data_IF_617958458720
#
_entry.id   IF_617958458720
#
_cell.length_a   1.000
_cell.length_b   1.000
_cell.length_c   1.000
_cell.angle_alpha   90.00
_cell.angle_beta   90.00
_cell.angle_gamma   90.00
#
_symmetry.space_group_name_H-M   'P 1'
#
loop_
_entity.id
_entity.type
_entity.pdbx_description
1 polymer ?
#
# COMPACT_ATOMS: atom_id res chain seq x y z
N UNK A 1 -17.41 -6.00 39.51
CA UNK A 1 -16.50 -6.31 38.52
C UNK A 1 -17.75 -6.94 37.57
N UNK A 2 -17.27 -6.56 36.18
CA UNK A 2 -18.64 -7.03 35.01
C UNK A 2 -17.41 -8.64 34.49
N UNK A 3 -18.53 -9.47 34.59
CA UNK A 3 -18.17 -11.02 34.46
C UNK A 3 -16.85 -11.36 33.04
N UNK A 4 -17.57 -10.67 32.40
CA UNK A 4 -17.13 -10.53 31.03
C UNK A 4 -15.91 -9.98 30.46
N UNK A 5 -15.30 -8.89 30.83
CA UNK A 5 -13.84 -8.41 31.06
C UNK A 5 -13.01 -9.16 32.10
N UNK A 6 -13.54 -9.89 33.32
CA UNK A 6 -12.71 -10.79 33.61
C UNK A 6 -11.83 -11.79 32.60
N UNK A 7 -12.79 -11.99 31.64
CA UNK A 7 -12.92 -13.44 30.51
C UNK A 7 -11.66 -12.72 29.42
N UNK A 8 -11.99 -11.60 29.40
CA UNK A 8 -11.33 -11.16 28.27
C UNK A 8 -9.74 -10.87 28.81
N UNK A 9 -9.85 -9.98 30.23
CA UNK A 9 -8.55 -9.93 31.02
C UNK A 9 -7.56 -11.46 30.33
N UNK A 10 -8.35 -12.74 30.29
CA UNK A 10 -7.87 -14.03 31.01
C UNK A 10 -7.18 -14.83 29.29
N UNK A 11 -8.34 -14.16 28.32
CA UNK A 11 -7.96 -14.38 27.00
C UNK A 11 -6.61 -13.27 26.28
N UNK A 12 -6.50 -12.77 27.17
CA UNK A 12 -5.66 -11.50 26.48
C UNK A 12 -4.17 -12.18 27.39
N UNK A 13 -4.45 -12.56 28.27
CA UNK A 13 -2.84 -13.21 28.99
C UNK A 13 -2.84 -14.58 28.42
N UNK A 14 -3.50 -15.06 28.03
CA UNK A 14 -3.37 -16.31 27.03
C UNK A 14 -2.44 -16.03 25.64
N UNK A 15 -3.03 -15.18 24.70
CA UNK A 15 -2.61 -14.33 23.85
C UNK A 15 -0.90 -13.83 23.86
N UNK A 16 -0.58 -13.33 24.67
CA UNK A 16 0.27 -12.64 25.06
C UNK A 16 1.26 -12.96 25.24
N UNK A 17 1.06 -14.22 26.29
CA UNK A 17 2.08 -15.26 26.99
C UNK A 17 2.34 -16.45 25.93
N UNK A 18 2.02 -16.25 24.59
CA UNK A 18 2.29 -17.43 23.68
C UNK A 18 3.61 -17.57 23.36
N UNK A 19 4.31 -17.88 22.91
CA UNK A 19 5.76 -18.15 22.18
C UNK A 19 5.51 -18.05 20.67
N UNK A 20 4.18 -18.26 20.18
CA UNK A 20 3.81 -18.12 18.70
C UNK A 20 3.69 -16.33 18.64
N UNK A 21 3.18 -15.99 19.53
CA UNK A 21 2.79 -14.46 19.43
C UNK A 21 4.02 -14.04 19.72
N UNK A 22 4.69 -14.27 20.59
CA UNK A 22 5.92 -13.97 20.52
C UNK A 22 7.00 -13.56 19.11
N UNK A 23 7.40 -14.69 19.06
CA UNK A 23 8.07 -15.15 17.29
C UNK A 23 7.20 -14.12 16.42
N UNK A 24 5.78 -13.83 16.38
CA UNK A 24 5.05 -13.11 15.08
C UNK A 24 5.63 -11.80 15.56
N UNK A 25 5.45 -11.05 16.47
CA UNK A 25 6.31 -9.80 17.15
C UNK A 25 7.59 -9.19 16.79
N UNK A 26 8.44 -10.42 17.19
CA UNK A 26 9.85 -10.75 16.89
C UNK A 26 9.99 -10.18 14.92
N UNK A 27 9.42 -11.04 14.39
CA UNK A 27 9.72 -11.68 12.82
C UNK A 27 8.83 -10.16 12.35
N UNK A 28 8.05 -9.79 12.56
CA UNK A 28 7.33 -8.41 12.60
C UNK A 28 8.43 -7.21 12.75
N UNK A 29 8.77 -7.02 13.78
CA UNK A 29 9.54 -6.45 14.09
C UNK A 29 11.43 -6.23 13.00
N UNK A 30 11.62 -7.69 13.52
CA UNK A 30 12.69 -7.44 11.74
C UNK A 30 12.49 -7.31 10.62
N UNK A 31 11.86 -7.66 10.18
CA UNK A 31 11.20 -7.32 8.83
C UNK A 31 11.00 -6.14 8.68
N UNK A 32 9.97 -5.14 9.75
CA UNK A 32 9.89 -3.18 9.68
C UNK A 32 11.82 -2.51 9.61
N UNK A 33 12.17 -3.59 10.20
CA UNK A 33 13.63 -2.96 10.54
C UNK A 33 14.45 -2.85 8.91
N UNK A 34 13.99 -4.52 8.35
CA UNK A 34 15.02 -4.54 7.63
C UNK A 34 14.54 -3.71 5.96
N UNK A 35 13.19 -3.88 6.32
CA UNK A 35 12.78 -3.05 5.20
C UNK A 35 12.82 -1.40 4.99
N UNK A 36 12.68 -0.94 6.62
CA UNK A 36 13.62 0.27 6.58
C UNK A 36 14.72 0.81 6.25
N UNK A 37 15.76 -0.25 6.82
CA UNK A 37 17.12 0.26 6.25
C UNK A 37 17.28 -0.39 4.75
N UNK A 38 16.65 -1.16 3.99
CA UNK A 38 16.68 -1.47 2.47
C UNK A 38 16.15 -0.20 1.91
N UNK A 39 15.40 0.54 2.28
CA UNK A 39 15.08 1.63 2.01
C UNK A 39 16.00 3.52 2.13
N UNK A 40 17.07 2.96 2.81
CA UNK A 40 18.45 3.56 3.17
C UNK A 40 19.47 3.31 1.96
N UNK A 41 20.12 1.64 2.21
CA UNK A 41 21.00 1.50 2.09
C UNK A 41 21.09 1.30 0.17
N UNK A 42 19.51 1.61 -0.59
CA UNK A 42 19.57 1.16 -1.61
C UNK A 42 20.40 1.61 -2.96
N UNK A 43 20.65 1.40 -4.13
CA UNK A 43 21.75 2.51 -4.79
C UNK A 43 21.10 3.24 -5.81
N UNK A 44 19.36 3.76 -5.24
CA UNK A 44 18.79 4.59 -5.56
C UNK A 44 18.81 6.32 -5.20
N UNK A 45 19.97 6.67 -5.05
CA UNK A 45 20.02 7.95 -4.82
C UNK A 45 21.52 8.64 -5.19
N UNK A 46 20.98 9.31 -6.53
CA UNK A 46 22.17 9.94 -6.76
C UNK A 46 23.51 10.21 -6.95
N UNK A 47 23.24 10.72 -5.26
CA UNK A 47 24.54 11.02 -5.04
C UNK A 47 25.88 9.95 -4.13
N UNK A 48 25.03 8.31 -4.53
CA UNK A 48 25.60 7.47 -4.31
C UNK A 48 26.46 7.26 -4.92
N UNK A 49 26.60 7.20 -6.50
CA UNK A 49 27.58 6.79 -7.31
C UNK A 49 28.53 7.59 -7.70
N UNK A 50 29.78 7.22 -8.13
CA UNK A 50 31.03 7.62 -8.59
C UNK A 50 32.06 8.58 -6.99
N UNK A 51 30.78 8.34 -5.67
CA UNK A 51 31.43 8.90 -4.48
C UNK A 51 31.85 7.83 -3.95
N UNK A 52 32.69 7.99 -2.73
CA UNK A 52 32.83 7.19 -1.68
C UNK A 52 32.42 7.57 -0.62
N UNK A 53 30.90 7.73 -0.23
CA UNK A 53 29.57 8.25 0.78
C UNK A 53 28.88 7.20 0.98
N UNK A 54 28.46 6.68 2.21
CA UNK A 54 27.43 6.61 2.55
C UNK A 54 26.31 6.22 1.72
N UNK A 55 25.48 5.10 1.21
CA UNK A 55 24.39 5.50 0.95
C UNK A 55 22.97 6.46 2.16
N UNK A 56 23.11 6.47 2.86
CA UNK A 56 22.59 7.57 4.65
C UNK A 56 22.97 8.68 4.12
N UNK A 57 24.41 9.00 3.41
CA UNK A 57 25.05 10.46 3.54
C UNK A 57 24.28 11.01 1.78
N UNK A 58 24.60 10.33 0.60
CA UNK A 58 23.95 10.29 -0.14
C UNK A 58 22.31 10.64 -0.53
N UNK A 59 21.66 9.59 0.65
CA UNK A 59 19.88 10.33 0.33
C UNK A 59 20.01 11.65 1.50
N UNK A 60 21.12 11.83 2.25
CA UNK A 60 20.91 13.35 3.02
C UNK A 60 21.01 14.49 1.46
N UNK A 61 21.97 14.11 1.02
CA UNK A 61 22.56 15.07 -0.43
C UNK A 61 20.96 15.44 -1.34
N UNK A 62 20.62 14.06 -1.38
CA UNK A 62 19.25 13.96 -2.42
C UNK A 62 18.27 15.06 -2.25
N UNK A 63 18.02 14.82 -0.78
CA UNK A 63 16.91 15.17 0.21
C UNK A 63 17.09 16.75 0.48
N UNK A 64 18.19 16.92 0.06
CA UNK A 64 18.85 18.46 0.18
C UNK A 64 18.73 18.99 -1.10
N UNK A 65 19.11 18.55 -2.26
CA UNK A 65 18.48 19.10 -3.36
C UNK A 65 16.93 18.92 -4.20
N UNK A 66 16.37 18.28 -3.12
CA UNK A 66 14.93 18.07 -3.70
C UNK A 66 13.75 18.66 -3.00
N UNK A 67 14.27 19.35 -1.19
CA UNK A 67 14.03 20.34 -0.53
C UNK A 67 14.39 21.46 -1.37
N UNK A 68 15.31 22.18 -1.83
CA UNK A 68 15.73 23.35 -2.39
C UNK A 68 14.60 24.33 -3.44
N UNK A 69 13.97 22.71 -4.58
CA UNK A 69 12.27 22.76 -5.01
C UNK A 69 11.54 23.12 -4.62
N UNK A 70 11.32 22.43 -3.35
CA UNK A 70 10.20 22.66 -2.94
C UNK A 70 8.97 23.42 -2.98
N UNK A 71 7.48 22.69 -3.40
CA UNK A 71 6.63 24.22 -3.45
C UNK A 71 5.14 23.56 -4.48
N UNK A 72 5.19 24.16 -5.79
CA UNK A 72 3.91 24.07 -6.97
C UNK A 72 4.51 24.06 -8.20
N UNK A 73 4.12 22.72 -9.11
CA UNK A 73 4.80 22.63 -9.95
C UNK A 73 4.06 23.67 -11.23
N UNK A 74 4.09 25.04 -11.11
CA UNK A 74 3.81 25.76 -11.92
C UNK A 74 4.39 26.11 -13.37
N UNK A 75 3.95 27.08 -14.09
CA UNK A 75 4.65 27.79 -14.92
C UNK A 75 6.23 27.86 -14.80
N UNK A 76 6.62 28.57 -14.30
CA UNK A 76 7.69 28.85 -13.91
C UNK A 76 9.15 27.93 -13.57
N UNK A 77 8.16 26.80 -12.84
CA UNK A 77 9.19 25.64 -12.68
C UNK A 77 9.36 24.88 -13.44
N UNK A 78 8.40 24.98 -14.42
CA UNK A 78 8.21 23.89 -15.88
C UNK A 78 9.29 24.80 -16.82
N UNK A 79 9.47 26.09 -16.92
CA UNK A 79 10.16 26.40 -17.89
C UNK A 79 11.60 26.30 -17.20
N UNK A 80 11.89 26.13 -15.89
CA UNK A 80 13.18 26.09 -15.34
C UNK A 80 13.31 24.71 -15.71
N UNK A 81 12.53 23.65 -15.43
CA UNK A 81 12.87 21.98 -15.88
C UNK A 81 13.56 21.99 -17.53
N UNK A 82 12.70 22.59 -18.06
CA UNK A 82 12.63 22.40 -19.68
C UNK A 82 14.20 23.22 -19.87
N UNK A 83 14.80 23.98 -19.89
CA UNK A 83 16.08 24.35 -19.35
C UNK A 83 17.13 24.65 -19.26
N UNK A 84 16.78 23.45 -17.72
CA UNK A 84 18.38 22.87 -17.54
C UNK A 84 18.06 21.77 -17.74
N UNK A 85 17.31 21.19 -18.46
CA UNK A 85 17.59 19.58 -19.14
C UNK A 85 18.42 20.18 -20.85
N UNK A 86 17.39 21.10 -21.15
CA UNK A 86 18.57 21.96 -22.23
C UNK A 86 19.77 21.79 -22.31
N UNK A 87 20.06 22.62 -21.29
CA UNK A 87 21.65 23.15 -21.08
C UNK A 87 22.40 21.81 -20.76
N UNK A 88 21.88 20.30 -19.69
CA UNK A 88 22.49 19.50 -19.63
C UNK A 88 22.54 18.62 -20.79
N UNK A 89 21.48 18.67 -21.65
CA UNK A 89 21.51 17.49 -22.62
C UNK A 89 22.77 18.31 -24.10
N UNK A 90 22.68 19.89 -23.80
CA UNK A 90 23.71 20.09 -25.10
C UNK A 90 25.11 19.90 -24.86
N UNK A 91 25.95 19.72 -23.53
CA UNK A 91 27.45 19.67 -23.52
C UNK A 91 27.55 18.79 -23.23
N UNK A 92 28.55 18.11 -23.69
CA UNK A 92 28.82 16.84 -24.11
C UNK A 92 29.59 16.35 -23.20
N UNK A 93 30.74 17.31 -22.30
CA UNK A 93 31.17 17.10 -20.87
C UNK A 93 30.28 16.20 -19.64
N UNK A 94 28.79 16.43 -19.71
CA UNK A 94 28.20 15.98 -19.16
C UNK A 94 27.87 14.14 -19.27
N UNK A 95 28.44 13.84 -20.44
CA UNK A 95 28.41 12.47 -20.67
C UNK A 95 29.42 11.43 -20.68
N UNK A 96 29.44 10.04 -20.39
CA UNK A 96 30.72 9.17 -21.00
C UNK A 96 29.74 8.59 -21.95
N UNK A 97 31.37 9.00 -23.33
CA UNK A 97 30.66 8.70 -24.82
C UNK A 97 32.01 7.63 -24.52
N UNK A 98 31.79 6.06 -25.07
CA UNK A 98 32.27 4.77 -25.29
C UNK A 98 31.75 4.46 -26.77
N UNK A 99 32.43 3.16 -27.13
CA UNK A 99 31.69 2.35 -28.26
C UNK A 99 30.24 2.06 -27.80
N UNK A 100 29.85 1.98 -26.50
CA UNK A 100 28.29 1.24 -26.16
C UNK A 100 27.16 2.31 -26.19
N UNK A 101 28.04 3.55 -26.36
CA UNK A 101 26.58 4.67 -26.01
C UNK A 101 27.11 5.81 -25.86
N UNK A 102 26.31 6.41 -25.11
CA UNK A 102 26.35 8.34 -24.24
C UNK A 102 25.42 8.13 -23.32
N UNK A 103 25.93 8.00 -22.17
CA UNK A 103 25.78 7.71 -21.05
C UNK A 103 25.64 8.92 -19.89
N UNK A 104 24.64 9.28 -19.23
CA UNK A 104 24.57 10.41 -18.65
C UNK A 104 25.42 10.44 -17.50
N UNK A 105 26.28 11.13 -17.50
CA UNK A 105 27.04 11.62 -15.68
C UNK A 105 26.09 11.47 -14.38
N UNK A 106 26.19 11.23 -13.73
CA UNK A 106 25.50 10.98 -12.07
C UNK A 106 25.32 12.75 -11.50
N UNK A 107 26.60 12.92 -11.88
CA UNK A 107 26.97 14.52 -11.06
C UNK A 107 26.02 15.36 -12.26
N UNK A 108 25.92 15.42 -13.90
CA UNK A 108 25.14 16.24 -14.57
C UNK A 108 23.62 15.96 -14.19
N UNK A 109 23.13 15.08 -14.10
CA UNK A 109 21.90 14.65 -13.57
C UNK A 109 21.80 15.21 -12.62
N UNK A 110 22.35 14.80 -11.17
CA UNK A 110 22.18 16.04 -9.87
C UNK A 110 22.09 17.38 -10.05
N UNK A 111 22.74 18.00 -10.99
CA UNK A 111 23.35 19.43 -11.30
C UNK A 111 22.11 20.20 -11.39
N UNK A 112 21.76 19.30 -12.97
CA UNK A 112 20.64 19.72 -13.64
C UNK A 112 18.99 19.12 -13.59
N UNK A 113 18.63 17.86 -13.52
CA UNK A 113 17.49 16.83 -13.70
C UNK A 113 17.20 17.03 -11.78
N UNK A 114 18.12 15.91 -11.45
CA UNK A 114 17.44 16.17 -9.59
C UNK A 114 16.75 17.20 -8.80
N UNK A 115 17.39 18.53 -9.10
CA UNK A 115 15.90 19.85 -8.60
C UNK A 115 14.32 19.74 -9.19
N UNK A 116 14.59 19.54 -10.84
CA UNK A 116 13.24 19.40 -11.39
C UNK A 116 12.97 17.74 -11.63
N UNK A 117 13.11 16.48 -10.83
CA UNK A 117 12.90 15.59 -11.65
C UNK A 117 11.60 15.07 -10.99
N UNK A 118 10.86 15.55 -10.46
CA UNK A 118 9.35 15.31 -10.51
C UNK A 118 8.59 15.97 -12.00
N UNK A 119 8.93 17.06 -12.19
CA UNK A 119 8.80 17.54 -13.54
C UNK A 119 8.74 16.73 -14.60
N UNK A 120 10.03 16.45 -14.89
CA UNK A 120 10.97 15.97 -16.09
C UNK A 120 10.16 14.57 -15.68
N UNK A 121 9.88 13.83 -14.76
CA UNK A 121 8.84 12.66 -14.88
C UNK A 121 7.71 12.34 -15.37
N UNK A 122 6.79 13.60 -14.42
CA UNK A 122 5.58 14.01 -15.01
C UNK A 122 5.52 14.02 -16.86
N UNK A 123 6.21 14.64 -17.10
CA UNK A 123 6.43 15.47 -18.74
C UNK A 123 6.81 13.93 -19.81
N UNK A 124 7.56 13.01 -18.85
CA UNK A 124 8.46 11.80 -19.76
C UNK A 124 6.90 11.00 -20.17
N UNK A 125 6.10 11.08 -19.07
CA UNK A 125 4.91 10.32 -19.28
C UNK A 125 3.93 11.41 -19.67
N UNK A 126 3.51 12.51 -19.71
CA UNK A 126 2.39 13.36 -20.12
C UNK A 126 2.62 13.36 -21.40
N UNK A 127 3.80 13.62 -22.22
CA UNK A 127 4.10 14.22 -23.46
C UNK A 127 4.56 12.69 -24.35
N UNK A 128 4.15 11.34 -23.77
CA UNK A 128 4.84 10.20 -24.52
C UNK A 128 3.57 9.89 -25.25
N UNK A 129 3.70 9.84 -26.76
CA UNK A 129 2.10 9.22 -27.49
C UNK A 129 2.59 7.81 -27.48
N UNK A 130 3.10 6.60 -26.89
CA UNK A 130 3.34 5.14 -27.19
C UNK A 130 2.73 5.11 -25.88
N UNK A 131 1.71 4.30 -25.59
CA UNK A 131 1.28 4.09 -24.36
C UNK A 131 2.23 2.55 -23.95
N UNK A 132 2.96 1.58 -24.73
CA UNK A 132 3.71 0.49 -24.99
C UNK A 132 5.03 1.17 -24.62
N UNK A 133 5.42 2.24 -24.17
CA UNK A 133 6.67 2.89 -23.60
C UNK A 133 6.24 3.07 -22.33
N UNK A 134 5.59 2.73 -21.28
CA UNK A 134 4.82 3.45 -20.11
C UNK A 134 5.45 1.67 -19.11
N UNK A 135 6.02 2.22 -18.46
CA UNK A 135 6.22 0.69 -17.76
C UNK A 135 5.97 1.47 -16.23
N UNK A 136 5.71 0.55 -15.11
CA UNK A 136 5.34 0.55 -14.14
C UNK A 136 6.42 -0.35 -12.69
N UNK A 137 6.69 -0.10 -11.84
CA UNK A 137 6.95 -1.10 -10.68
C UNK A 137 5.95 -1.46 -9.78
N UNK A 138 5.10 -0.62 -10.17
CA UNK A 138 3.67 -1.15 -8.89
C UNK A 138 3.54 -0.09 -8.44
N UNK A 139 3.96 1.17 -7.91
CA UNK A 139 4.12 2.29 -7.63
C UNK A 139 4.43 3.18 -8.27
N UNK A 140 5.48 3.22 -9.28
CA UNK A 140 5.60 4.61 -9.87
C UNK A 140 5.23 4.43 -11.95
N UNK A 141 4.67 5.53 -12.21
CA UNK A 141 4.53 4.95 -13.70
C UNK A 141 5.48 5.75 -14.02
N UNK A 142 6.16 5.58 -15.08
CA UNK A 142 7.25 5.83 -15.55
C UNK A 142 7.46 5.26 -17.76
N UNK A 143 8.24 6.55 -18.30
CA UNK A 143 8.47 5.79 -19.16
C UNK A 143 9.73 5.47 -19.78
N UNK A 144 10.06 4.20 -19.99
CA UNK A 144 11.07 3.73 -19.84
C UNK A 144 11.90 3.45 -21.77
N UNK A 145 11.34 4.11 -22.23
CA UNK A 145 11.62 3.89 -23.86
C UNK A 145 11.99 5.50 -24.91
N UNK A 146 11.18 6.23 -23.90
CA UNK A 146 11.96 7.86 -24.80
C UNK A 146 11.80 8.62 -23.27
N UNK A 147 12.58 9.57 -23.91
CA UNK A 147 12.68 11.11 -23.04
C UNK A 147 12.38 12.51 -23.78
N UNK A 148 10.50 12.65 -23.50
CA UNK A 148 9.74 13.45 -24.37
C UNK A 148 10.41 14.97 -23.49
N UNK A 149 11.11 14.78 -22.35
CA UNK A 149 11.97 15.99 -22.09
C UNK A 149 13.05 16.67 -22.99
N UNK A 150 13.62 15.74 -23.52
CA UNK A 150 14.88 16.09 -24.29
C UNK A 150 14.16 17.17 -25.90
N UNK A 151 12.69 17.15 -26.05
CA UNK A 151 12.66 17.76 -27.36
C UNK A 151 11.46 18.75 -26.56
N UNK A 152 11.61 19.03 -26.01
CA UNK A 152 10.48 20.19 -25.56
C UNK A 152 10.92 21.75 -25.44
N UNK A 153 10.20 22.55 -26.06
CA UNK A 153 10.33 23.56 -25.86
C UNK A 153 9.65 24.42 -25.10
N UNK A 154 10.18 26.27 -24.82
CA UNK A 154 9.23 27.19 -24.17
C UNK A 154 7.85 27.42 -24.46
N UNK A 155 7.43 27.31 -25.89
CA UNK A 155 6.28 27.29 -26.30
C UNK A 155 5.08 26.47 -25.63
N UNK A 156 5.68 24.68 -25.29
CA UNK A 156 5.11 23.62 -24.84
C UNK A 156 4.45 23.64 -23.90
N UNK A 157 4.98 24.57 -22.60
CA UNK A 157 4.93 24.69 -21.36
C UNK A 157 3.64 24.83 -21.06
N UNK A 158 2.48 26.17 -21.68
CA UNK A 158 0.99 26.29 -21.25
C UNK A 158 0.22 24.98 -21.31
N UNK A 159 1.02 24.12 -22.06
CA UNK A 159 -0.15 22.70 -22.43
C UNK A 159 0.37 21.70 -21.27
N UNK A 160 0.92 21.76 -20.69
CA UNK A 160 1.49 20.94 -19.25
C UNK A 160 0.58 20.29 -19.19
N UNK A 161 -0.32 21.24 -18.22
CA UNK A 161 -1.75 20.53 -17.83
C UNK A 161 -2.74 20.04 -18.47
N UNK A 162 -3.11 20.66 -19.68
CA UNK A 162 -4.32 20.10 -20.43
C UNK A 162 -3.51 18.62 -20.78
N UNK A 163 -2.73 18.74 -21.29
CA UNK A 163 -2.08 17.17 -21.57
C UNK A 163 -1.92 16.19 -20.29
N UNK A 164 -1.58 16.58 -19.28
CA UNK A 164 -1.72 15.64 -17.95
C UNK A 164 -3.25 15.10 -18.22
N UNK A 165 -4.03 16.12 -18.14
CA UNK A 165 -5.49 15.53 -17.84
C UNK A 165 -5.69 14.95 -19.56
N UNK A 166 -5.77 15.43 -20.78
CA UNK A 166 -5.77 14.94 -21.66
C UNK A 166 -5.46 13.01 -21.68
N UNK A 167 -4.13 13.11 -21.27
CA UNK A 167 -3.75 11.57 -21.22
C UNK A 167 -4.44 10.86 -20.15
N UNK A 168 -4.67 11.53 -18.77
CA UNK A 168 -5.64 10.88 -17.91
C UNK A 168 -6.54 10.16 -18.56
N UNK A 169 -7.42 11.01 -19.04
CA UNK A 169 -8.77 10.70 -19.91
C UNK A 169 -8.57 9.89 -20.72
N UNK A 170 -8.06 10.11 -21.44
CA UNK A 170 -7.31 9.34 -23.23
C UNK A 170 -7.58 7.29 -22.54
N UNK A 171 -6.55 7.43 -21.25
CA UNK A 171 -6.03 6.19 -20.83
C UNK A 171 -7.74 5.37 -20.43
N UNK A 172 -8.51 5.97 -19.97
CA UNK A 172 -9.32 6.06 -19.10
C UNK A 172 -10.28 5.71 -20.01
N UNK A 173 -10.64 6.23 -21.07
CA UNK A 173 -11.76 6.01 -22.23
C UNK A 173 -11.26 5.13 -23.07
N UNK A 174 -9.91 4.59 -23.49
CA UNK A 174 -9.20 3.79 -23.81
C UNK A 174 -9.21 2.20 -23.13
N UNK A 175 -9.13 1.80 -22.01
CA UNK A 175 -9.83 0.78 -21.18
C UNK A 175 -10.51 -0.32 -21.67
N UNK A 176 -10.53 -1.07 -22.17
CA UNK A 176 -11.77 -1.78 -22.68
C UNK A 176 -12.81 -2.49 -21.84
N UNK A 177 -12.35 -2.55 -20.40
CA UNK A 177 -12.45 -3.08 -19.21
C UNK A 177 -13.40 -2.20 -18.32
N UNK A 178 -13.20 -0.75 -18.67
CA UNK A 178 -14.03 0.02 -18.00
C UNK A 178 -15.11 0.18 -18.81
N UNK A 179 -16.29 0.76 -17.60
CA UNK A 179 -17.99 0.93 -17.67
C UNK A 179 -18.24 2.56 -17.88
N UNK A 180 -19.05 2.84 -18.87
CA UNK A 180 -19.21 4.26 -18.54
C UNK A 180 -19.23 5.07 -17.70
N UNK A 181 -20.17 4.41 -16.76
CA UNK A 181 -19.88 4.88 -14.76
C UNK A 181 -19.16 4.85 -14.25
N UNK A 182 -17.43 4.27 -14.80
CA UNK A 182 -16.30 4.37 -14.14
C UNK A 182 -15.81 5.43 -14.60
N UNK A 183 -16.10 5.47 -16.04
CA UNK A 183 -15.32 6.86 -16.92
C UNK A 183 -15.90 7.90 -16.30
N UNK A 184 -17.54 8.29 -16.21
CA UNK A 184 -17.72 9.18 -15.31
C UNK A 184 -17.32 9.82 -14.03
N UNK A 185 -16.97 8.84 -13.52
CA UNK A 185 -16.77 8.67 -12.04
C UNK A 185 -15.26 8.72 -12.08
N UNK A 186 -14.49 8.67 -12.64
CA UNK A 186 -12.72 9.16 -12.86
C UNK A 186 -13.05 10.81 -13.63
N UNK A 187 -14.04 10.75 -14.42
CA UNK A 187 -13.25 12.42 -14.71
C UNK A 187 -14.05 12.94 -13.48
N UNK A 188 -15.16 12.80 -12.76
CA UNK A 188 -15.36 13.56 -11.48
C UNK A 188 -14.47 13.36 -10.25
N UNK A 189 -13.99 12.71 -10.31
CA UNK A 189 -12.30 12.52 -9.49
C UNK A 189 -11.77 13.25 -10.27
N UNK A 190 -10.97 13.80 -11.06
CA UNK A 190 -9.96 14.16 -11.67
C UNK A 190 -10.17 15.89 -12.16
N UNK A 191 -11.45 16.25 -11.89
CA UNK A 191 -12.03 17.82 -11.64
C UNK A 191 -11.65 18.13 -10.14
N UNK A 192 -11.35 17.27 -9.60
CA UNK A 192 -11.29 17.83 -7.80
C UNK A 192 -9.28 17.93 -7.82
N UNK A 193 -8.73 17.52 -8.53
CA UNK A 193 -7.80 17.58 -8.51
C UNK A 193 -6.94 18.52 -8.69
N UNK A 194 -6.35 19.08 -7.90
CA UNK A 194 -5.74 20.41 -7.74
C UNK A 194 -4.38 20.60 -8.51
N UNK A 195 -4.72 21.60 -9.10
CA UNK A 195 -3.63 22.28 -10.21
C UNK A 195 -3.19 23.61 -9.57
N UNK A 196 -1.84 24.16 -9.96
CA UNK A 196 -0.53 23.23 -10.26
C UNK A 196 -0.55 22.22 -9.09
N UNK A 197 0.31 21.18 -9.39
CA UNK A 197 0.28 20.30 -8.22
C UNK A 197 1.60 20.57 -7.50
N UNK A 198 1.31 19.87 -6.03
CA UNK A 198 2.27 20.17 -4.87
C UNK A 198 3.71 19.49 -4.95
N UNK A 199 4.41 19.80 -4.65
CA UNK A 199 5.98 19.17 -5.11
C UNK A 199 6.91 19.55 -4.10
N UNK A 200 7.59 18.38 -3.61
CA UNK A 200 8.28 18.63 -2.63
C UNK A 200 9.60 17.07 -2.44
N UNK A 201 10.03 17.24 -1.60
CA UNK A 201 10.62 15.51 -1.19
C UNK A 201 9.74 14.96 -0.20
N UNK A 202 9.32 13.60 -0.76
CA UNK A 202 7.95 12.77 -0.38
C UNK A 202 8.48 11.41 -0.03
N UNK A 203 9.91 11.31 -0.42
CA UNK A 203 10.57 9.80 -0.21
C UNK A 203 10.01 9.12 0.58
N UNK A 204 10.52 9.79 2.10
CA UNK A 204 9.52 8.86 3.32
C UNK A 204 8.14 8.10 2.97
N UNK A 205 7.07 8.79 2.62
CA UNK A 205 5.83 8.79 2.63
C UNK A 205 5.64 7.66 1.18
N UNK A 206 6.81 8.01 0.21
CA UNK A 206 6.70 6.93 -1.26
C UNK A 206 6.94 5.30 -0.79
N UNK A 207 8.25 5.17 0.53
CA UNK A 207 8.84 4.02 0.58
C UNK A 207 7.75 3.65 1.69
N UNK A 208 7.28 4.21 2.63
CA UNK A 208 6.15 3.75 2.94
C UNK A 208 4.99 2.80 2.14
N UNK A 209 4.60 3.50 1.05
CA UNK A 209 3.37 3.03 0.13
C UNK A 209 4.28 2.21 -0.92
N UNK A 210 5.65 2.28 -1.16
CA UNK A 210 5.55 1.16 -2.09
C UNK A 210 6.22 -0.39 -1.99
N UNK A 211 6.73 -0.42 -0.42
CA UNK A 211 6.94 -1.39 0.50
C UNK A 211 5.61 -1.89 1.69
N UNK A 212 4.78 -1.09 1.05
CA UNK A 212 3.29 -1.77 2.15
C UNK A 212 2.83 -2.47 1.70
N UNK A 213 2.49 -3.36 0.77
CA UNK A 213 2.15 -4.78 0.50
C UNK A 213 2.74 -5.84 1.06
N UNK A 214 4.36 -5.49 1.00
CA UNK A 214 5.10 -6.60 1.94
C UNK A 214 4.60 -6.48 3.56
N UNK A 215 4.99 -5.09 4.35
CA UNK A 215 4.64 -4.90 5.44
C UNK A 215 3.40 -5.54 5.90
N UNK A 216 2.38 -5.51 4.85
CA UNK A 216 0.63 -5.44 5.31
C UNK A 216 0.62 -7.22 5.10
N UNK A 217 0.90 -7.70 3.99
CA UNK A 217 1.13 -9.05 4.02
C UNK A 217 1.86 -9.86 5.98
N UNK A 218 2.96 -9.48 5.89
CA UNK A 218 3.07 -10.01 7.63
C UNK A 218 2.72 -9.63 8.43
N UNK A 219 1.60 -8.26 8.24
CA UNK A 219 0.62 -7.96 9.25
C UNK A 219 -0.36 -9.10 9.60
N UNK A 220 -0.78 -9.80 8.43
CA UNK A 220 -1.79 -10.53 7.51
C UNK A 220 -1.60 -12.29 8.45
N UNK A 221 -0.02 -12.34 8.02
CA UNK A 221 0.34 -13.68 8.64
C UNK A 221 0.88 -13.46 10.44
N UNK A 222 1.09 -13.01 10.77
CA UNK A 222 1.41 -12.25 12.07
C UNK A 222 -0.51 -12.56 12.75
N UNK A 223 -1.49 -12.03 12.20
CA UNK A 223 -2.44 -12.29 12.88
C UNK A 223 -3.24 -13.54 13.03
N UNK A 224 -2.94 -13.80 11.71
CA UNK A 224 -3.05 -15.50 11.45
C UNK A 224 -2.65 -16.55 12.70
N UNK A 225 -1.46 -16.52 12.63
CA UNK A 225 -0.32 -16.96 13.91
C UNK A 225 -0.69 -16.08 15.43
N UNK A 226 -1.22 -15.56 15.89
CA UNK A 226 -1.69 -14.95 17.05
C UNK A 226 -3.03 -15.36 17.48
N UNK A 227 -4.37 -15.27 16.37
CA UNK A 227 -5.49 -15.63 16.39
C UNK A 227 -5.84 -16.83 16.23
N UNK A 228 -5.12 -18.03 15.50
CA UNK A 228 -4.99 -19.60 15.54
C UNK A 228 -5.50 -20.15 16.04
N UNK A 229 -4.83 -20.10 18.01
CA UNK A 229 -4.94 -21.15 19.16
C UNK A 229 -6.28 -19.73 19.81
N UNK A 230 -6.89 -19.05 19.32
CA UNK A 230 -8.02 -18.74 19.89
C UNK A 230 -8.98 -20.12 20.58
N UNK A 231 -9.40 -20.32 19.89
CA UNK A 231 -10.47 -21.53 20.16
C UNK A 231 -9.61 -23.10 19.66
N UNK A 232 -8.92 -22.87 18.72
CA UNK A 232 -8.37 -24.41 18.51
C UNK A 232 -7.02 -24.58 19.82
N UNK A 233 -6.50 -24.28 20.72
CA UNK A 233 -6.16 -24.63 21.62
C UNK A 233 -6.59 -25.38 22.75
N UNK A 234 -7.91 -25.23 22.72
CA UNK A 234 -9.09 -25.66 23.74
C UNK A 234 -9.18 -27.05 23.77
N UNK A 235 -9.57 -27.62 22.13
CA UNK A 235 -9.63 -28.45 21.77
C UNK A 235 -7.95 -29.42 22.12
N UNK A 236 -7.11 -28.94 21.50
CA UNK A 236 -6.13 -29.02 21.40
C UNK A 236 -5.33 -29.46 22.52
N UNK A 237 -5.90 -28.85 23.91
CA UNK A 237 -5.42 -29.52 25.28
C UNK A 237 -7.28 -29.96 26.12
N UNK A 238 -7.90 -30.53 25.52
CA UNK A 238 -8.74 -31.54 25.99
C UNK A 238 -9.54 -30.11 26.89
N UNK A 239 -9.26 -29.28 27.29
CA UNK A 239 -10.19 -28.08 28.57
C UNK A 239 -11.29 -27.59 27.74
N UNK A 240 -11.30 -27.89 26.48
CA UNK A 240 -13.01 -27.22 25.94
C UNK A 240 -13.92 -28.45 26.64
N UNK A 241 -14.32 -29.31 27.19
CA UNK A 241 -15.36 -29.99 27.86
C UNK A 241 -15.05 -28.82 29.50
N UNK A 242 -14.68 -28.88 30.12
CA UNK A 242 -14.47 -27.96 31.49
C UNK A 242 -15.02 -26.53 31.02
N UNK A 243 -14.55 -25.64 29.92
CA UNK A 243 -14.89 -24.41 29.33
C UNK A 243 -16.39 -25.01 29.19
N UNK A 244 -16.74 -26.13 28.53
CA UNK A 244 -18.14 -25.67 27.92
C UNK A 244 -19.72 -26.18 28.77
N UNK A 245 -18.69 -26.97 29.73
CA UNK A 245 -19.49 -27.30 31.33
C UNK A 245 -20.33 -25.88 32.21
N UNK A 246 -19.31 -25.05 32.04
CA UNK A 246 -19.01 -23.87 33.37
C UNK A 246 -20.12 -23.15 32.51
N UNK A 247 -20.65 -22.49 33.83
CA UNK A 247 -21.75 -21.83 34.20
C UNK A 247 -21.62 -20.28 32.87
N UNK A 248 -20.49 -19.80 32.66
CA UNK A 248 -20.17 -18.93 31.29
C UNK A 248 -19.72 -19.58 29.86
N UNK A 249 -19.67 -20.47 29.54
CA UNK A 249 -18.65 -21.22 28.98
C UNK A 249 -19.58 -21.60 27.25
N UNK A 250 -20.69 -21.29 27.34
CA UNK A 250 -21.64 -21.33 25.86
C UNK A 250 -22.17 -19.86 25.78
N UNK A 251 -21.70 -19.12 26.44
CA UNK A 251 -22.23 -17.98 25.94
C UNK A 251 -21.32 -16.53 26.29
N UNK A 252 -20.80 -16.42 26.89
CA UNK A 252 -19.61 -15.21 27.34
C UNK A 252 -18.34 -15.45 27.17
N UNK A 253 -17.84 -16.67 27.46
CA UNK A 253 -16.44 -17.04 26.96
C UNK A 253 -16.19 -17.11 25.58
N UNK A 254 -17.22 -17.19 24.86
CA UNK A 254 -16.75 -17.12 23.79
C UNK A 254 -17.13 -16.05 22.98
N UNK A 255 -18.10 -14.82 23.16
CA UNK A 255 -17.84 -13.40 23.20
C UNK A 255 -16.41 -13.36 23.47
N UNK A 256 -16.04 -13.11 24.55
CA UNK A 256 -14.99 -12.93 24.93
C UNK A 256 -13.52 -13.13 24.06
N UNK A 257 -13.73 -14.40 23.92
CA UNK A 257 -12.29 -14.76 22.67
C UNK A 257 -12.63 -13.98 21.19
N UNK A 258 -13.92 -13.71 21.04
CA UNK A 258 -14.25 -13.23 19.95
C UNK A 258 -14.01 -11.32 19.66
N UNK A 259 -14.66 -11.39 21.07
CA UNK A 259 -13.70 -9.51 21.63
C UNK A 259 -12.25 -9.34 21.80
N UNK A 260 -11.82 -10.46 22.41
CA UNK A 260 -10.12 -10.13 22.50
C UNK A 260 -9.23 -10.06 20.80
N UNK A 261 -9.68 -11.30 20.27
CA UNK A 261 -9.32 -11.44 19.06
C UNK A 261 -9.46 -10.53 18.09
N UNK A 262 -10.59 -9.47 17.91
CA UNK A 262 -10.57 -8.44 17.10
C UNK A 262 -10.14 -7.15 17.63
N UNK A 263 -10.36 -7.06 18.99
CA UNK A 263 -9.13 -5.72 19.53
C UNK A 263 -8.10 -6.09 19.69
N UNK A 264 -7.13 -7.33 19.79
CA UNK A 264 -5.80 -7.64 19.33
C UNK A 264 -5.56 -7.48 18.19
N UNK A 265 -6.21 -7.88 16.82
CA UNK A 265 -6.21 -7.32 15.75
C UNK A 265 -6.24 -5.68 15.70
N UNK A 266 -6.58 -5.67 15.91
CA UNK A 266 -6.66 -4.13 15.53
C UNK A 266 -5.70 -3.21 16.12
N UNK A 267 -5.32 -3.53 17.44
CA UNK A 267 -4.12 -2.84 18.00
C UNK A 267 -2.77 -3.06 17.42
N UNK A 268 -2.50 -4.84 17.31
CA UNK A 268 -2.00 -5.27 17.00
C UNK A 268 -1.48 -4.38 15.51
N UNK A 269 -2.45 -4.40 14.23
CA UNK A 269 -2.21 -4.31 12.88
C UNK A 269 -2.22 -2.24 13.06
N UNK A 270 -2.52 -1.73 14.18
CA UNK A 270 -2.45 -0.16 14.22
C UNK A 270 -1.38 0.48 14.46
N UNK A 271 -0.71 -0.47 15.61
CA UNK A 271 0.74 -0.23 16.14
C UNK A 271 1.65 -0.58 15.38
N UNK A 272 1.48 -2.03 14.33
CA UNK A 272 2.91 -2.15 13.65
C UNK A 272 2.58 -1.11 12.42
N UNK A 273 1.61 -0.91 11.99
CA UNK A 273 1.76 0.17 10.89
C UNK A 273 2.15 1.54 11.09
N UNK A 274 1.93 1.79 12.27
CA UNK A 274 2.75 3.22 13.14
C UNK A 274 3.83 2.85 13.23
N UNK A 275 4.12 1.84 13.45
CA UNK A 275 6.01 1.78 13.97
C UNK A 275 6.80 1.66 12.81
N UNK A 276 5.84 0.97 11.45
CA UNK A 276 6.46 0.94 10.40
C UNK A 276 6.77 2.40 9.43
N UNK A 277 5.52 3.19 9.27
CA UNK A 277 5.76 4.60 9.63
C UNK A 277 6.25 5.35 9.64
N UNK A 278 6.75 5.68 11.26
CA UNK A 278 7.46 6.08 11.94
C UNK A 278 8.58 5.88 11.47
N UNK A 279 9.29 4.45 11.51
CA UNK A 279 10.36 4.22 11.54
C UNK A 279 11.35 5.07 10.18
N UNK A 280 10.45 4.59 8.71
CA UNK A 280 10.79 5.30 7.50
C UNK A 280 10.84 6.57 7.62
N UNK A 281 9.80 7.29 8.65
CA UNK A 281 9.59 9.26 8.64
C UNK A 281 11.01 9.14 9.29
N UNK A 282 11.04 8.32 10.41
CA UNK A 282 12.64 8.85 11.08
C UNK A 282 13.81 8.89 9.94
N UNK A 283 14.53 7.70 9.51
CA UNK A 283 14.95 7.93 8.57
C UNK A 283 15.26 8.53 6.85
N UNK A 284 14.07 8.94 6.70
CA UNK A 284 13.95 9.31 5.20
C UNK A 284 13.43 10.84 5.47
N UNK A 285 12.76 11.10 6.64
CA UNK A 285 12.59 12.56 7.03
C UNK A 285 10.69 12.51 6.71
N UNK A 286 9.68 13.69 7.41
CA UNK A 286 8.71 13.61 7.35
C UNK A 286 8.19 15.16 6.40
N UNK A 287 9.15 15.59 5.55
CA UNK A 287 8.55 16.29 5.01
C UNK A 287 7.75 15.50 3.24
N UNK A 288 7.11 16.27 2.50
CA UNK A 288 6.55 16.30 1.24
C UNK A 288 5.02 15.27 1.74
N UNK A 289 4.52 15.21 3.06
CA UNK A 289 3.46 14.79 3.09
C UNK A 289 1.83 15.45 2.49
N UNK A 290 2.18 16.50 1.84
CA UNK A 290 1.20 17.51 1.33
C UNK A 290 1.71 17.30 -0.53
N UNK A 291 2.38 16.64 -0.80
CA UNK A 291 2.53 16.48 -2.40
C UNK A 291 1.76 15.91 -2.91
N UNK A 292 1.21 16.24 -4.10
CA UNK A 292 0.32 15.21 -5.20
C UNK A 292 0.47 14.19 -5.14
N UNK A 293 -0.78 13.15 -4.97
CA UNK A 293 0.04 11.77 -5.66
C UNK A 293 0.52 11.89 -6.88
N UNK A 294 -0.10 13.01 -7.70
CA UNK A 294 0.34 12.74 -9.09
C UNK A 294 1.55 13.15 -10.23
N UNK A 295 2.22 13.01 -8.69
CA UNK A 295 3.78 13.29 -8.87
C UNK A 295 4.60 11.31 -9.32
N UNK A 296 3.79 11.00 -7.78
CA UNK A 296 4.14 9.27 -8.16
C UNK A 296 3.34 9.01 -9.47
N UNK A 297 2.42 9.19 -9.81
CA UNK A 297 1.79 8.76 -10.88
C UNK A 297 0.80 9.95 -11.62
N UNK A 298 1.22 10.52 -12.65
CA UNK A 298 0.89 11.49 -13.45
C UNK A 298 -0.59 11.25 -14.12
N UNK A 299 -1.06 10.10 -14.50
CA UNK A 299 -2.38 9.91 -14.86
C UNK A 299 -3.46 9.62 -13.96
N UNK A 300 -2.75 9.62 -12.73
CA UNK A 300 -3.81 9.28 -11.44
C UNK A 300 -4.79 10.00 -11.46
N UNK A 301 -6.16 9.56 -11.23
CA UNK A 301 -7.46 10.59 -11.29
C UNK A 301 -8.08 10.69 -9.84
N UNK A 302 -6.51 10.06 -8.75
CA UNK A 302 -7.25 10.33 -7.46
C UNK A 302 -6.63 12.02 -6.69
N UNK A 303 -7.80 12.59 -6.76
CA UNK A 303 -7.89 13.83 -6.04
C UNK A 303 -7.42 13.84 -4.25
N UNK A 304 -5.60 13.62 -3.92
CA UNK A 304 -5.63 13.53 -2.90
C UNK A 304 -3.48 13.94 -2.82
N UNK A 305 -3.46 13.81 -1.37
CA UNK A 305 -2.03 14.16 -1.44
C UNK A 305 -1.55 13.01 -1.03
N UNK A 306 -0.32 12.50 -0.82
CA UNK A 306 0.59 11.31 -0.38
C UNK A 306 -0.17 10.93 0.42
N UNK A 307 0.08 11.94 1.81
CA UNK A 307 -0.29 11.40 2.85
C UNK A 307 -1.57 10.72 3.40
N UNK A 308 -2.78 11.42 2.34
CA UNK A 308 -3.91 10.72 2.58
C UNK A 308 -3.72 9.43 1.91
N UNK A 309 -2.93 9.40 0.88
CA UNK A 309 -2.79 8.23 0.51
C UNK A 309 -2.19 7.27 1.72
N UNK A 310 -1.20 7.19 2.23
CA UNK A 310 -0.30 6.42 3.33
C UNK A 310 -1.66 5.74 4.30
N UNK A 311 -2.50 7.47 4.57
CA UNK A 311 -3.57 6.87 5.90
C UNK A 311 -4.61 6.18 5.35
N UNK A 312 -5.37 6.16 3.90
CA UNK A 312 -6.75 5.19 3.08
C UNK A 312 -5.79 3.77 3.17
N UNK A 313 -5.14 3.81 2.64
CA UNK A 313 -3.99 2.25 2.59
C UNK A 313 -4.01 1.58 3.69
N UNK A 314 -3.61 2.72 4.84
CA UNK A 314 -3.67 1.79 6.46
C UNK A 314 -5.34 1.59 6.87
N UNK A 315 -5.69 2.29 6.71
CA UNK A 315 -7.57 2.31 7.17
C UNK A 315 -7.79 0.86 6.45
N UNK A 316 -7.72 0.43 4.84
CA UNK A 316 -8.26 -0.43 4.42
C UNK A 316 -7.46 -1.51 5.09
N UNK A 317 -5.97 -1.38 5.27
CA UNK A 317 -5.69 -3.35 6.30
C UNK A 317 -5.62 -2.99 7.07
N UNK A 318 -5.69 -2.65 8.15
CA UNK A 318 -6.71 -2.53 9.54
C UNK A 318 -7.75 -3.35 9.20
N UNK A 319 -9.01 -2.70 8.71
CA UNK A 319 -10.15 -3.68 8.41
C UNK A 319 -10.41 -4.96 7.65
N UNK A 320 -9.65 -5.25 6.87
CA UNK A 320 -8.67 -6.52 5.96
C UNK A 320 -8.46 -7.31 7.18
N UNK A 321 -7.15 -6.91 8.11
CA UNK A 321 -7.04 -7.54 8.73
C UNK A 321 -8.10 -8.18 10.31
N UNK A 322 -8.88 -7.28 10.50
CA UNK A 322 -10.28 -7.69 11.15
C UNK A 322 -10.82 -8.91 10.17
N UNK A 323 -11.41 -8.58 9.26
CA UNK A 323 -11.80 -9.22 8.38
C UNK A 323 -11.34 -10.63 8.50
N UNK A 324 -10.00 -10.83 8.07
CA UNK A 324 -9.21 -11.87 8.06
C UNK A 324 -9.61 -12.42 9.55
N UNK A 325 -9.27 -12.04 10.39
CA UNK A 325 -9.12 -12.65 11.91
C UNK A 325 -9.87 -13.17 12.16
N UNK A 326 -11.04 -12.33 12.09
CA UNK A 326 -12.71 -13.09 12.08
C UNK A 326 -12.48 -14.75 11.19
N UNK A 327 -12.37 -14.81 9.73
CA UNK A 327 -12.40 -15.80 9.31
C UNK A 327 -11.41 -16.86 9.47
N UNK A 328 -10.14 -16.12 10.23
CA UNK A 328 -9.53 -17.37 11.15
C UNK A 328 -9.56 -17.64 12.36
N UNK A 329 -10.60 -16.99 12.97
CA UNK A 329 -11.19 -17.45 14.50
C UNK A 329 -12.32 -18.51 14.07
N UNK A 330 -12.83 -18.29 12.63
CA UNK A 330 -13.58 -19.35 12.12
C UNK A 330 -13.40 -21.08 11.65
N UNK A 331 -12.33 -20.66 11.57
CA UNK A 331 -11.27 -21.88 11.27
C UNK A 331 -10.58 -22.55 12.80
N UNK A 332 -10.21 -21.53 13.64
CA UNK A 332 -10.02 -21.97 15.17
C UNK A 332 -11.06 -22.41 15.48
N UNK A 333 -12.46 -22.36 15.05
CA UNK A 333 -13.63 -23.15 15.99
C UNK A 333 -13.64 -24.11 15.87
N UNK A 334 -13.19 -24.68 14.50
CA UNK A 334 -13.87 -25.81 13.59
C UNK A 334 -12.73 -26.95 13.80
N UNK A 335 -11.16 -26.39 13.12
CA UNK A 335 -10.51 -27.44 13.30
C UNK A 335 -9.81 -27.58 15.01
N UNK A 336 -8.98 -28.89 15.17
CA UNK A 336 -8.91 -29.19 16.59
C UNK A 336 -6.98 -28.87 16.48
N UNK A 337 -6.60 -28.56 16.65
CA UNK A 337 -5.13 -27.88 16.44
C UNK A 337 -4.88 -26.73 15.60
N UNK A 338 -4.19 -25.41 16.82
CA UNK A 338 -3.79 -24.18 16.01
C UNK A 338 -2.79 -24.66 14.91
N UNK A 339 -2.32 -25.63 14.63
CA UNK A 339 -1.60 -25.74 13.23
C UNK A 339 -2.37 -25.65 12.07
N UNK A 340 -3.22 -26.63 11.83
CA UNK A 340 -3.96 -26.44 11.08
C UNK A 340 -4.77 -25.64 10.74
N UNK A 341 -4.84 -24.67 11.32
CA UNK A 341 -5.55 -23.08 11.48
C UNK A 341 -4.52 -22.15 10.80
N UNK A 342 -3.57 -22.19 11.06
CA UNK A 342 -2.28 -21.53 10.43
C UNK A 342 -2.52 -21.82 9.17
N UNK A 343 -2.33 -23.02 8.52
CA UNK A 343 -2.06 -23.42 7.58
C UNK A 343 -3.20 -23.09 6.21
N UNK A 344 -4.76 -23.60 7.07
CA UNK A 344 -5.74 -23.16 5.93
C UNK A 344 -5.97 -21.53 5.66
N UNK A 345 -5.54 -20.76 7.28
CA UNK A 345 -5.46 -18.97 6.76
C UNK A 345 -4.40 -18.77 5.67
N UNK A 346 -3.57 -19.50 6.03
CA UNK A 346 -2.30 -19.29 5.15
C UNK A 346 -2.32 -19.43 3.23
N UNK A 347 -3.48 -20.44 3.31
CA UNK A 347 -3.51 -20.75 2.21
C UNK A 347 -4.42 -19.91 1.84
N UNK A 348 -5.38 -19.88 2.47
CA UNK A 348 -6.89 -18.63 2.23
C UNK A 348 -5.65 -17.04 1.67
N UNK A 349 -4.93 -16.64 2.36
CA UNK A 349 -4.18 -15.57 2.12
C UNK A 349 -3.26 -15.53 0.41
N UNK A 350 -2.53 -16.74 0.59
CA UNK A 350 -1.81 -16.97 -0.89
C UNK A 350 -2.35 -17.19 -2.03
N UNK A 351 -3.27 -18.20 -2.13
CA UNK A 351 -4.12 -18.53 -3.10
C UNK A 351 -4.41 -17.32 -4.07
N UNK A 352 -4.88 -16.62 -3.76
CA UNK A 352 -5.50 -15.61 -4.32
C UNK A 352 -4.31 -14.90 -4.99
N UNK A 353 -2.71 -14.84 -4.46
CA UNK A 353 -1.94 -14.12 -5.02
C UNK A 353 -1.48 -14.49 -6.53
N UNK A 354 -1.80 -15.96 -6.74
CA UNK A 354 -0.84 -16.76 -7.58
C UNK A 354 -2.12 -16.32 -9.02
N UNK A 355 -3.33 -16.46 -8.49
CA UNK A 355 -4.35 -15.83 -9.88
C UNK A 355 -4.32 -14.73 -10.32
N UNK A 356 -4.00 -14.74 -11.53
CA UNK A 356 -4.36 -13.43 -12.20
C UNK A 356 -5.41 -13.73 -13.86
N UNK A 357 -5.86 -12.54 -13.34
CA UNK A 357 -7.46 -12.60 -13.93
C UNK A 357 -7.29 -10.94 -14.43
N UNK A 358 -7.27 -10.93 -16.26
CA UNK A 358 -7.68 -10.30 -16.78
C UNK A 358 -8.79 -8.89 -16.55
N UNK A 359 -8.43 -7.86 -16.05
CA UNK A 359 -9.75 -6.87 -15.71
C UNK A 359 -11.00 -6.86 -16.64
N UNK A 360 -10.61 -7.29 -18.22
CA UNK A 360 -11.70 -7.42 -18.87
C UNK A 360 -12.87 -7.80 -18.33
N UNK A 361 -12.35 -9.28 -17.23
CA UNK A 361 -13.75 -10.09 -16.99
C UNK A 361 -13.94 -10.07 -15.83
N UNK A 362 -14.62 -8.39 -16.34
CA UNK A 362 -14.87 -8.00 -14.78
C UNK A 362 -15.70 -8.91 -13.37
N UNK A 363 -16.69 -9.43 -13.14
CA UNK A 363 -17.02 -10.25 -12.25
C UNK A 363 -15.64 -11.49 -11.85
N UNK A 364 -15.02 -11.89 -12.40
CA UNK A 364 -14.28 -13.31 -11.85
C UNK A 364 -12.86 -12.36 -10.91
N UNK A 365 -12.36 -11.12 -11.66
CA UNK A 365 -11.62 -9.97 -11.50
C UNK A 365 -12.08 -9.58 -10.22
N UNK A 366 -13.20 -9.27 -10.07
CA UNK A 366 -13.55 -8.22 -8.99
C UNK A 366 -13.83 -9.20 -7.31
N UNK A 367 -14.43 -10.89 -8.15
CA UNK A 367 -14.20 -11.43 -6.76
C UNK A 367 -12.80 -11.98 -5.99
N UNK A 368 -11.63 -11.79 -6.96
CA UNK A 368 -10.42 -12.37 -6.59
C UNK A 368 -10.07 -10.96 -5.74
N UNK A 369 -10.32 -9.51 -6.08
CA UNK A 369 -9.83 -8.51 -5.78
C UNK A 369 -10.64 -8.53 -3.78
N UNK A 370 -11.34 -9.01 -3.91
CA UNK A 370 -11.83 -9.42 -2.22
C UNK A 370 -11.52 -9.66 -1.28
N UNK A 371 -10.32 -10.85 -1.61
CA UNK A 371 -9.15 -11.10 -0.80
C UNK A 371 -8.39 -10.46 -0.25
N UNK A 372 -7.84 -10.55 1.21
CA UNK A 372 -7.22 -9.68 1.89
C UNK A 372 -5.92 -9.15 1.12
N UNK A 373 -5.09 -10.21 1.12
CA UNK A 373 -3.79 -10.01 0.19
C UNK A 373 -4.38 -8.59 -1.06
N UNK A 374 -5.40 -8.99 -1.28
CA UNK A 374 -5.48 -7.90 -3.11
C UNK A 374 -5.74 -6.45 -2.55
N UNK A 375 -6.87 -6.58 -1.00
CA UNK A 375 -7.66 -5.42 -0.75
C UNK A 375 -6.38 -4.61 0.07
N UNK A 376 -5.18 -5.12 0.24
CA UNK A 376 -4.21 -4.15 1.06
C UNK A 376 -3.21 -3.42 0.02
N UNK A 377 -2.94 -4.13 -1.21
CA UNK A 377 -2.35 -3.51 -2.21
C UNK A 377 -2.64 -2.12 -2.36
N UNK A 378 -1.57 -1.35 -3.29
CA UNK A 378 -1.27 0.10 -3.61
C UNK A 378 -2.21 -0.18 -4.28
N UNK A 379 -2.22 -1.04 -5.68
CA UNK A 379 -2.33 -0.96 -6.91
C UNK A 379 -4.30 -1.82 -6.29
N UNK A 380 -4.39 -1.93 -5.50
CA UNK A 380 -5.77 -2.55 -5.56
C UNK A 380 -6.48 -1.29 -4.28
N UNK A 381 -6.26 -0.84 -3.69
CA UNK A 381 -6.97 0.29 -3.14
C UNK A 381 -7.18 1.48 -3.88
N UNK A 382 -5.87 1.88 -4.89
CA UNK A 382 -6.42 2.91 -5.95
C UNK A 382 -6.21 2.34 -6.94
N UNK A 383 -6.86 1.62 -7.39
CA UNK A 383 -6.81 1.04 -8.62
C UNK A 383 -7.87 1.65 -9.84
N UNK A 384 -8.26 1.74 -10.78
CA UNK A 384 -8.70 2.01 -12.22
C UNK A 384 -10.12 1.31 -11.90
N UNK A 385 -10.12 0.35 -11.47
CA UNK A 385 -11.12 -0.60 -11.79
C UNK A 385 -12.04 -0.70 -10.36
N UNK A 386 -13.01 0.33 -10.55
CA UNK A 386 -14.11 0.60 -9.25
C UNK A 386 -15.28 -0.54 -9.20
N UNK A 387 -16.48 -0.16 -7.80
CA UNK A 387 -17.29 -0.92 -7.58
C UNK A 387 -18.08 0.06 -8.16
N UNK A 388 -19.01 -0.54 -8.68
CA UNK A 388 -20.67 -0.35 -9.23
C UNK A 388 -21.83 -0.82 -8.02
N UNK A 389 -22.60 -0.08 -7.41
CA UNK A 389 -23.03 -1.17 -6.71
C UNK A 389 -24.52 -0.19 -6.37
N UNK A 390 -25.76 -0.77 -7.19
CA UNK A 390 -26.71 -0.19 -7.26
C UNK A 390 -26.79 1.02 -7.91
N UNK A 391 -26.21 1.07 -8.85
CA UNK A 391 -26.30 2.29 -9.55
C UNK A 391 -24.98 3.87 -9.21
N UNK A 392 -24.70 3.22 -7.77
CA UNK A 392 -23.45 4.20 -7.39
C UNK A 392 -22.09 3.72 -7.36
N UNK A 393 -20.86 4.17 -8.18
CA UNK A 393 -19.64 4.69 -8.55
C UNK A 393 -19.00 4.55 -7.39
N UNK A 394 -18.49 3.47 -6.69
CA UNK A 394 -17.55 3.79 -5.42
C UNK A 394 -16.32 3.47 -5.61
N UNK A 395 -15.27 4.06 -4.82
CA UNK A 395 -13.78 3.71 -4.84
C UNK A 395 -13.23 2.43 -4.41
N UNK A 396 -12.11 1.64 -4.36
CA UNK A 396 -11.76 0.57 -4.00
C UNK A 396 -11.64 0.63 -2.55
N UNK A 397 -11.04 1.11 -2.10
CA UNK A 397 -10.98 2.21 -0.41
C UNK A 397 -12.36 1.82 0.35
N UNK A 398 -13.00 2.94 -0.18
CA UNK A 398 -14.54 2.78 0.40
C UNK A 398 -15.27 1.48 0.06
N UNK A 399 -15.40 0.97 -1.00
CA UNK A 399 -16.09 -0.48 -0.91
C UNK A 399 -15.48 -1.95 -0.29
N UNK A 400 -14.02 -1.92 -0.36
CA UNK A 400 -13.31 -2.86 0.65
C UNK A 400 -13.44 -2.25 2.40
N UNK A 401 -13.33 -0.99 2.53
CA UNK A 401 -13.70 -0.74 4.03
C UNK A 401 -15.31 -1.36 4.57
N UNK A 402 -16.44 -0.81 3.61
CA UNK A 402 -17.58 -1.81 3.74
C UNK A 402 -17.75 -3.05 3.78
N UNK A 403 -17.04 -3.30 2.58
CA UNK A 403 -17.18 -4.99 2.77
C UNK A 403 -16.88 -5.64 3.92
N UNK A 404 -15.35 -5.59 4.52
CA UNK A 404 -14.87 -5.94 5.47
C UNK A 404 -15.49 -5.56 6.83
N UNK A 405 -15.82 -4.49 6.88
CA UNK A 405 -17.03 -4.59 7.77
C UNK A 405 -18.44 -5.60 7.90
N UNK A 406 -19.02 -5.04 6.56
CA UNK A 406 -20.00 -6.72 6.75
C UNK A 406 -19.77 -7.62 6.80
N UNK A 407 -18.61 -8.49 6.15
CA UNK A 407 -18.33 -9.66 6.11
C UNK A 407 -17.81 -9.99 7.83
N UNK A 408 -16.82 -9.33 8.09
CA UNK A 408 -16.06 -9.68 9.75
C UNK A 408 -17.72 -9.97 10.68
N UNK A 409 -18.79 -8.79 10.69
CA UNK A 409 -20.40 -8.94 11.41
C UNK A 409 -20.85 -10.06 10.59
N UNK A 410 -21.04 -10.77 9.62
CA UNK A 410 -21.87 -11.68 8.74
C UNK A 410 -21.13 -13.09 9.43
N UNK A 411 -19.92 -13.01 9.43
CA UNK A 411 -18.81 -14.62 9.78
C UNK A 411 -18.66 -14.62 11.40
N UNK A 412 -19.14 -14.00 12.12
CA UNK A 412 -19.18 -13.95 13.82
C UNK A 412 -19.89 -14.88 14.06
N UNK A 413 -21.06 -15.17 13.57
CA UNK A 413 -21.72 -16.12 14.37
C UNK A 413 -21.32 -17.81 13.84
N UNK A 414 -20.52 -17.65 13.02
CA UNK A 414 -20.11 -19.35 12.66
C UNK A 414 -19.14 -19.84 13.79
N UNK A 415 -18.19 -18.73 13.59
CA UNK A 415 -17.59 -18.64 15.33
C UNK A 415 -18.21 -18.79 16.41
N UNK A 416 -18.89 -18.38 16.75
CA UNK A 416 -19.90 -18.23 18.08
C UNK A 416 -20.78 -20.02 18.39
N UNK A 417 -21.13 -20.43 16.69
CA UNK A 417 -21.75 -21.23 16.50
C UNK A 417 -20.72 -22.62 16.49
N UNK A 418 -19.90 -22.51 16.26
CA UNK A 418 -18.54 -23.55 15.53
C UNK A 418 -18.09 -24.09 17.32
N UNK A 419 -17.94 -22.98 17.88
CA UNK A 419 -17.72 -23.82 19.53
C UNK A 419 -18.95 -23.63 20.78
N UNK A 420 -19.52 -23.07 20.57
CA UNK A 420 -20.85 -23.41 21.54
C UNK A 420 -21.63 -25.11 20.91
N UNK A 421 -21.50 -25.67 19.82
CA UNK A 421 -22.22 -26.40 19.62
C UNK A 421 -20.83 -27.62 19.48
N UNK A 422 -19.84 -27.35 19.39
CA UNK A 422 -18.55 -28.55 19.64
C UNK A 422 -19.08 -29.41 20.94
N UNK A 423 -19.35 -31.38 20.36
CA UNK A 423 -19.29 -32.41 20.89
C UNK A 423 -18.43 -32.50 21.16
N UNK A 424 -17.90 -32.89 22.50
CA UNK A 424 -16.56 -33.62 23.02
C UNK A 424 -16.94 -34.76 23.06
N UNK A 425 -16.39 -35.47 22.12
CA UNK A 425 -15.62 -37.31 21.94
C UNK A 425 -14.65 -37.55 22.62
#
# INVERSE_FOLDING_TARGET
MNSFFQLVGFEYKKILKRKSTLAAVVLIGILIASASLSSVTGKSYWHSDGNNISSFEAMKKDREVRRSTAGVIDEDYIVRAIQQNALMIADDNNYFINNYGRFLKSSAYIKYALPYENAVNIINVAYESNFEAYATDGFYVFNSMTTPIDTLELKDVKNFYPNIQKQALYKIATDPALTQAEFQKHTEMLEKVSVPFKTGYSVGYEKFLSLFDTVGLFVLLSVAICVAPVFAIEYQTKTDQLILSSKYGKNKVIWAKIFTGLSFTLIFSVITIFVFLFTVLVLLGFDGGNVSIQVINPLTTYPMTIFKACIVLSLVTVLASLMFSMIAMVFSAVLKSSFGVIIVSFMFLFLPAFIVISPINRLPYRLLQLFPIKMMSFSGVFSQYLFNIWGTTVTPAVFYSVFCIIVTVLVMPFAYGGFKNHQVG
#
